data_IF_451827249952
#
_entry.id   IF_451827249952
#
_cell.length_a   1.000
_cell.length_b   1.000
_cell.length_c   1.000
_cell.angle_alpha   90.00
_cell.angle_beta   90.00
_cell.angle_gamma   90.00
#
_symmetry.space_group_name_H-M   'P 1'
#
loop_
_entity.id
_entity.type
_entity.pdbx_description
1 polymer ?
#
# COMPACT_ATOMS: atom_id res chain seq x y z
N UNK A 1 -10.12 -12.78 -1.15
CA UNK A 1 -9.99 -11.80 -1.89
C UNK A 1 -8.68 -11.42 -1.69
N UNK A 2 -7.53 -10.67 -2.43
CA UNK A 2 -6.54 -10.79 -2.46
C UNK A 2 -6.11 -8.78 -2.45
N UNK A 3 -5.36 -8.37 -1.36
CA UNK A 3 -5.22 -7.08 -1.03
C UNK A 3 -3.07 -7.50 -1.93
N UNK A 4 -2.39 -5.82 -2.03
CA UNK A 4 -1.66 -5.90 -2.23
C UNK A 4 -0.90 -4.21 -1.39
N UNK A 5 0.23 -4.70 -0.92
CA UNK A 5 0.86 -3.58 0.31
C UNK A 5 2.40 -2.91 -1.13
N UNK A 6 2.30 -1.59 -0.78
CA UNK A 6 3.53 -0.65 -1.76
C UNK A 6 3.73 -0.12 0.19
N UNK A 7 5.52 -0.28 -0.40
CA UNK A 7 6.27 0.13 0.82
C UNK A 7 6.53 1.81 0.35
N UNK A 8 6.79 2.45 1.77
CA UNK A 8 6.85 4.09 1.78
C UNK A 8 7.86 4.07 2.90
N UNK A 9 8.07 5.06 3.68
CA UNK A 9 9.64 5.45 4.12
C UNK A 9 8.93 7.16 4.42
N UNK A 10 9.33 7.44 5.46
CA UNK A 10 9.29 9.26 6.20
C UNK A 10 9.51 10.24 4.89
N UNK A 11 10.53 9.70 3.82
CA UNK A 11 10.78 10.94 2.65
C UNK A 11 10.06 10.82 1.24
N UNK A 12 9.30 9.38 1.63
CA UNK A 12 8.33 9.40 0.66
C UNK A 12 6.75 9.13 0.33
N UNK A 13 6.56 9.03 1.69
CA UNK A 13 5.30 8.91 2.58
C UNK A 13 3.83 9.88 1.56
N UNK A 14 4.61 11.30 1.66
CA UNK A 14 3.69 12.31 1.10
C UNK A 14 3.60 12.49 -0.26
N UNK A 15 4.63 12.04 -1.01
CA UNK A 15 4.19 12.31 -2.46
C UNK A 15 3.34 11.00 -2.74
N UNK A 16 3.45 9.74 -2.29
CA UNK A 16 2.12 8.54 -1.78
C UNK A 16 1.22 9.11 -2.25
N UNK A 17 0.85 9.42 -1.17
CA UNK A 17 -0.56 9.96 -0.80
C UNK A 17 -1.14 11.59 -1.59
N UNK A 18 0.03 12.10 -1.88
CA UNK A 18 -0.63 13.74 -2.76
C UNK A 18 -0.59 13.52 -3.77
N UNK A 19 0.25 12.61 -4.75
CA UNK A 19 0.41 12.26 -6.24
C UNK A 19 -0.79 11.72 -6.49
N UNK A 20 -1.74 11.06 -5.27
CA UNK A 20 -2.01 9.51 -5.72
C UNK A 20 -1.73 8.29 -6.67
N UNK A 21 -0.37 8.21 -6.08
CA UNK A 21 0.98 7.70 -6.62
C UNK A 21 1.76 6.58 -6.39
N UNK A 22 1.47 5.16 -6.24
CA UNK A 22 2.53 4.09 -5.19
C UNK A 22 3.37 3.84 -6.33
N UNK A 23 4.40 3.11 -5.95
CA UNK A 23 5.97 2.90 -6.56
C UNK A 23 6.68 1.85 -6.36
N UNK A 24 7.52 1.41 -6.98
CA UNK A 24 8.23 0.06 -6.17
C UNK A 24 9.32 0.55 -7.51
N UNK A 25 10.40 -0.21 -6.64
CA UNK A 25 11.71 -0.52 -7.83
C UNK A 25 11.29 -1.25 -9.17
N UNK A 26 12.59 -1.75 -9.80
CA UNK A 26 12.19 -2.54 -10.98
C UNK A 26 12.23 -3.71 -10.97
N UNK A 27 13.05 -4.38 -9.43
CA UNK A 27 13.29 -5.41 -9.37
C UNK A 27 11.61 -5.91 -9.21
N UNK A 28 10.79 -5.19 -8.57
CA UNK A 28 9.65 -5.83 -8.40
C UNK A 28 8.38 -5.52 -9.66
N UNK A 29 8.84 -5.62 -10.85
CA UNK A 29 8.47 -5.35 -12.23
C UNK A 29 7.22 -6.48 -12.17
N UNK A 30 7.65 -7.58 -11.87
CA UNK A 30 7.22 -8.52 -11.96
C UNK A 30 5.84 -8.96 -11.14
N UNK A 31 5.73 -8.90 -9.97
CA UNK A 31 4.73 -8.43 -9.03
C UNK A 31 3.81 -7.36 -9.30
N UNK A 32 4.65 -6.08 -9.56
CA UNK A 32 3.49 -4.92 -9.83
C UNK A 32 2.33 -5.02 -11.06
N UNK A 33 3.65 -5.72 -12.31
CA UNK A 33 2.49 -5.49 -13.55
C UNK A 33 1.19 -6.83 -13.34
N UNK A 34 0.95 -7.55 -12.44
CA UNK A 34 0.15 -8.37 -12.08
C UNK A 34 -1.38 -7.45 -11.40
N UNK A 35 -0.66 -6.15 -11.86
CA UNK A 35 -2.17 -5.44 -10.62
C UNK A 35 -2.46 -4.63 -11.40
N UNK A 36 -3.69 -4.81 -12.06
CA UNK A 36 -5.37 -4.53 -12.46
C UNK A 36 -5.60 -3.39 -11.98
N UNK A 37 -6.22 -2.14 -12.91
CA UNK A 37 -7.32 -1.30 -12.36
C UNK A 37 -8.66 -2.27 -11.40
N UNK A 38 -8.45 -1.67 -10.26
CA UNK A 38 -9.66 -2.45 -9.74
C UNK A 38 -9.53 -2.95 -8.35
N UNK A 39 -8.10 -3.73 -8.50
CA UNK A 39 -7.87 -4.36 -6.97
C UNK A 39 -7.25 -3.30 -6.02
N UNK A 40 -7.42 -3.90 -4.79
CA UNK A 40 -7.11 -3.07 -3.60
C UNK A 40 -5.44 -3.39 -3.01
N UNK A 41 -5.16 -1.87 -2.53
CA UNK A 41 -3.97 -1.43 -2.36
C UNK A 41 -4.13 -0.99 -1.34
N UNK A 42 -3.14 -1.23 -0.30
CA UNK A 42 -2.52 -0.65 0.92
C UNK A 42 -1.08 -0.18 0.53
N UNK A 43 -0.73 1.13 1.39
CA UNK A 43 0.53 1.79 1.63
C UNK A 43 1.07 2.04 2.77
N UNK A 44 2.08 1.16 2.98
CA UNK A 44 2.80 0.36 4.14
C UNK A 44 4.01 1.82 4.27
N UNK A 45 4.18 2.66 5.77
CA UNK A 45 5.35 3.14 5.76
C UNK A 45 5.94 2.37 6.86
N UNK A 46 7.03 1.61 6.34
CA UNK A 46 7.69 0.79 7.06
C UNK A 46 9.00 1.05 8.41
N UNK A 47 9.24 2.61 8.69
CA UNK A 47 9.56 3.30 9.69
C UNK A 47 8.52 3.62 10.98
N UNK A 48 7.65 3.78 10.46
CA UNK A 48 6.58 4.22 11.39
C UNK A 48 5.64 3.29 11.97
N UNK A 49 5.43 2.12 10.95
CA UNK A 49 4.32 1.25 10.66
C UNK A 49 3.27 1.71 10.55
N UNK A 50 2.96 3.12 9.81
CA UNK A 50 2.02 3.55 9.38
C UNK A 50 0.74 2.58 8.29
N UNK A 51 -0.01 2.46 8.11
CA UNK A 51 -0.82 1.69 7.08
C UNK A 51 -2.10 2.58 6.78
N UNK A 52 -2.13 3.01 5.54
CA UNK A 52 -3.33 3.71 4.23
C UNK A 52 -3.63 2.80 3.82
N UNK A 53 -5.02 3.01 3.66
CA UNK A 53 -6.10 2.04 2.95
C UNK A 53 -7.29 1.88 3.53
N UNK A 54 -7.86 0.80 2.30
CA UNK A 54 -8.01 0.94 1.07
C UNK A 54 -7.70 1.53 0.17
N UNK A 55 -6.97 1.43 -0.93
CA UNK A 55 -6.83 2.34 -2.31
C UNK A 55 -7.45 1.77 -2.86
N UNK A 56 -7.60 1.97 -4.08
CA UNK A 56 -8.08 1.61 -5.25
C UNK A 56 -7.10 1.74 -6.52
N UNK A 57 -6.20 0.44 -7.71
CA UNK A 57 -5.56 0.89 -7.99
C UNK A 57 -6.92 1.34 -9.46
N UNK A 58 -6.21 2.29 -10.41
CA UNK A 58 -6.86 3.16 -11.43
C UNK A 58 -5.74 2.99 -12.34
N UNK A 59 -4.66 2.11 -12.67
CA UNK A 59 -3.76 1.87 -13.95
C UNK A 59 -3.04 0.54 -13.48
N UNK A 60 -2.58 0.10 -14.80
CA UNK A 60 -1.69 -0.84 -14.67
C UNK A 60 0.04 -0.29 -14.45
N UNK A 61 0.40 -1.39 -13.91
CA UNK A 61 2.38 -0.45 -13.94
C UNK A 61 2.70 0.17 -14.61
N UNK A 62 3.49 1.30 -14.50
CA UNK A 62 4.09 1.92 -15.81
C UNK A 62 4.78 3.09 -14.79
N UNK A 63 5.03 4.17 -15.73
CA UNK A 63 5.78 5.35 -15.39
C UNK A 63 4.99 6.22 -15.36
N UNK A 64 4.46 7.25 -14.84
CA UNK A 64 3.46 7.81 -14.44
C UNK A 64 4.16 9.52 -14.40
N UNK A 65 5.26 9.14 -13.25
CA UNK A 65 5.94 10.60 -12.78
C UNK A 65 7.08 10.24 -12.70
N UNK A 66 7.97 10.84 -13.77
CA UNK A 66 9.60 10.02 -13.77
C UNK A 66 10.33 10.62 -12.34
N UNK A 67 10.04 12.39 -12.53
CA UNK A 67 10.78 12.75 -11.35
C UNK A 67 9.97 12.16 -9.91
N UNK A 68 8.83 11.69 -9.82
CA UNK A 68 8.73 11.13 -8.78
C UNK A 68 8.88 10.64 -7.48
N UNK A 69 9.32 10.71 -6.20
CA UNK A 69 10.39 10.56 -5.37
C UNK A 69 11.95 10.69 -6.03
N UNK A 70 12.57 11.63 -6.90
CA UNK A 70 13.50 12.00 -6.88
C UNK A 70 13.90 10.71 -8.02
N UNK A 71 12.75 10.18 -8.88
CA UNK A 71 13.46 8.98 -9.40
C UNK A 71 13.35 7.32 -8.96
N UNK A 72 13.47 7.11 -7.73
CA UNK A 72 13.86 6.31 -6.56
C UNK A 72 12.78 4.98 -7.12
N UNK A 73 11.56 5.57 -7.76
CA UNK A 73 10.56 4.15 -7.68
C UNK A 73 9.95 4.30 -9.38
N UNK A 74 10.67 3.98 -10.10
CA UNK A 74 10.01 3.85 -11.93
C UNK A 74 8.91 2.86 -12.24
N UNK A 75 8.64 1.54 -10.91
CA UNK A 75 7.40 1.43 -11.27
C UNK A 75 6.20 1.27 -10.73
N UNK A 76 5.24 2.14 -11.17
CA UNK A 76 4.42 3.06 -10.44
C UNK A 76 3.22 2.46 -10.91
N UNK A 77 1.93 2.64 -10.26
CA UNK A 77 0.27 2.69 -10.30
C UNK A 77 -0.31 3.44 -9.18
N UNK A 78 -0.93 4.09 -10.58
CA UNK A 78 -1.93 5.55 -10.02
C UNK A 78 -3.29 4.46 -9.55
N UNK A 79 -3.12 5.81 -8.17
CA UNK A 79 -4.52 5.15 -7.12
C UNK A 79 -5.62 6.00 -6.76
N UNK A 80 -6.78 5.76 -6.25
CA UNK A 80 -7.64 6.62 -5.91
C UNK A 80 -7.81 6.25 -4.72
N UNK A 81 -7.94 7.16 -3.15
CA UNK A 81 -8.65 7.15 -2.02
C UNK A 81 -9.81 6.92 -2.14
N UNK A 82 -10.57 6.15 -1.06
CA UNK A 82 -11.95 5.81 -0.76
C UNK A 82 -12.78 6.79 0.20
N UNK A 83 -13.90 6.38 0.12
CA UNK A 83 -14.32 7.07 1.23
C UNK A 83 -14.03 6.05 2.89
N UNK A 84 -13.88 4.70 2.34
CA UNK A 84 -13.19 3.87 3.39
C UNK A 84 -12.16 3.83 3.36
N UNK A 85 -11.43 4.84 3.07
CA UNK A 85 -10.05 4.37 3.33
C UNK A 85 -9.55 5.18 4.55
N UNK A 86 -9.25 4.44 5.46
CA UNK A 86 -8.53 4.96 6.70
C UNK A 86 -6.79 4.54 7.01
N UNK A 87 -6.29 5.20 8.30
CA UNK A 87 -5.11 5.35 8.91
C UNK A 87 -5.00 4.64 10.17
N UNK A 88 -4.10 3.58 10.14
CA UNK A 88 -3.67 2.82 11.05
C UNK A 88 -2.56 2.62 11.52
N UNK A 89 -1.61 1.63 12.45
CA UNK A 89 -0.54 1.21 12.65
C UNK A 89 -0.79 0.01 12.67
N UNK A 90 0.06 -0.79 11.81
CA UNK A 90 0.17 -2.61 12.21
C UNK A 90 1.45 -2.70 13.36
N UNK A 91 2.15 -1.63 13.70
CA UNK A 91 2.92 -2.00 15.56
C UNK A 91 1.81 -2.22 16.50
N UNK A 92 0.43 -1.51 16.24
CA UNK A 92 -0.31 -2.15 17.34
C UNK A 92 -0.69 -3.04 17.73
N UNK A 93 -0.83 -3.87 19.05
CA UNK A 93 -1.11 -5.19 19.09
C UNK A 93 -1.96 -5.55 18.34
N UNK A 94 -2.37 -5.27 17.82
CA UNK A 94 -3.77 -5.73 17.02
C UNK A 94 -3.68 -6.08 15.50
N UNK A 95 -2.78 -5.39 15.19
CA UNK A 95 -2.22 -4.73 13.55
C UNK A 95 -0.91 -5.97 13.06
N UNK A 96 -0.47 -6.61 14.14
CA UNK A 96 0.80 -7.18 14.12
C UNK A 96 0.69 -8.59 12.99
N UNK A 97 -1.25 -8.93 13.98
CA UNK A 97 -0.81 -10.20 12.60
C UNK A 97 -1.09 -10.39 11.43
N UNK A 98 -0.63 -8.99 10.43
CA UNK A 98 -0.85 -8.24 9.20
C UNK A 98 0.56 -8.69 8.90
N UNK A 99 1.55 -8.54 9.46
CA UNK A 99 3.17 -8.24 9.31
C UNK A 99 3.08 -10.11 9.24
N UNK A 100 3.00 -10.27 8.21
CA UNK A 100 3.74 -11.50 7.69
C UNK A 100 4.99 -12.12 6.51
N UNK A 101 5.23 -10.96 6.22
CA UNK A 101 6.63 -10.89 5.68
C UNK A 101 7.73 -10.97 6.61
N UNK A 102 9.09 -11.07 5.56
CA UNK A 102 10.47 -11.08 6.53
C UNK A 102 10.46 -9.86 7.09
N UNK A 103 11.04 -9.75 8.71
CA UNK A 103 11.42 -8.40 9.47
C UNK A 103 10.33 -7.88 9.47
N UNK A 104 9.04 -8.50 10.16
CA UNK A 104 8.12 -7.63 10.62
C UNK A 104 7.42 -6.92 9.94
N UNK A 105 7.15 -7.21 7.75
CA UNK A 105 6.78 -6.79 7.35
C UNK A 105 6.08 -7.21 6.80
N UNK A 106 4.81 -6.29 6.22
CA UNK A 106 3.82 -7.45 5.06
C UNK A 106 4.67 -7.46 3.85
N UNK A 107 3.77 -8.98 3.71
CA UNK A 107 4.22 -9.39 2.47
C UNK A 107 3.43 -8.24 1.40
N UNK A 108 3.92 -8.58 -0.23
CA UNK A 108 4.06 -7.99 -1.06
C UNK A 108 2.01 -7.72 -1.36
N UNK A 109 1.94 -8.78 -0.97
CA UNK A 109 0.33 -9.17 -0.94
C UNK A 109 -0.24 -10.15 0.56
N UNK A 110 -1.86 -10.21 0.47
CA UNK A 110 -2.42 -10.78 1.30
C UNK A 110 -3.22 -11.51 0.87
N UNK A 111 -4.21 -12.81 0.70
CA UNK A 111 -4.96 -13.24 0.72
C UNK A 111 -5.82 -13.91 1.84
N UNK A 112 -7.28 -13.96 1.77
CA UNK A 112 -7.87 -13.99 2.67
C UNK A 112 -7.32 -15.33 3.78
N UNK A 113 -8.17 -15.42 5.00
CA UNK A 113 -8.73 -14.80 5.53
C UNK A 113 -8.07 -13.28 5.99
N UNK A 114 -6.95 -12.95 6.14
CA UNK A 114 -6.28 -12.56 6.30
C UNK A 114 -6.50 -10.74 5.41
N UNK A 115 -6.86 -10.88 4.19
CA UNK A 115 -7.10 -10.04 3.18
C UNK A 115 -8.19 -9.07 3.54
N UNK A 116 -9.52 -10.08 3.96
CA UNK A 116 -10.95 -9.83 4.34
C UNK A 116 -10.48 -9.17 6.56
N UNK A 117 -10.15 -9.30 6.79
CA UNK A 117 -9.42 -9.08 8.36
C UNK A 117 -8.91 -8.04 8.64
N UNK A 118 -8.39 -7.22 7.39
CA UNK A 118 -7.37 -6.32 7.50
C UNK A 118 -8.46 -5.14 6.99
N UNK A 119 -8.99 -5.31 5.71
CA UNK A 119 -10.55 -4.61 5.77
C UNK A 119 -11.23 -4.36 6.20
N UNK A 120 -11.92 -5.15 7.61
CA UNK A 120 -12.89 -5.07 8.88
C UNK A 120 -12.32 -4.37 9.57
N UNK A 121 -10.81 -4.58 10.16
CA UNK A 121 -10.08 -3.90 11.44
C UNK A 121 -9.35 -2.49 11.11
N UNK A 122 -9.52 -1.85 9.38
CA UNK A 122 -8.86 -0.86 9.00
C UNK A 122 -10.68 -0.15 9.01
N UNK A 123 -11.80 -0.48 8.96
CA UNK A 123 -13.00 0.22 8.66
C UNK A 123 -13.34 0.35 10.24
N UNK A 124 -12.86 -0.71 11.15
CA UNK A 124 -13.22 -0.53 12.76
C UNK A 124 -12.73 0.22 13.92
N UNK A 125 -11.16 0.36 12.95
CA UNK A 125 -10.46 1.07 14.43
C UNK A 125 -9.47 1.96 13.53
N UNK A 126 -9.50 2.09 12.36
CA UNK A 126 -8.61 3.45 11.96
C UNK A 126 -9.05 4.43 11.82
N UNK A 127 -8.48 5.06 11.55
CA UNK A 127 -8.72 6.67 11.59
C UNK A 127 -8.60 7.41 10.34
N UNK A 128 -9.33 8.80 10.13
CA UNK A 128 -9.58 9.69 8.76
C UNK A 128 -8.16 9.95 8.72
N UNK A 129 -7.67 10.38 7.40
CA UNK A 129 -6.35 11.19 6.74
C UNK A 129 -6.76 11.61 6.07
#
# INVERSE_FOLDING_TARGET
>A
MRVHFFLCDHSTESECLTRQLFGTTTSNFEWAAKIVPGDVLFLYNFESGDIFGPFEATSVAGCYAEEAWRGKFLVQIKVTKKQTSRKNNLLNADGRRFLTGRKSRPLHCLDDPLASNLLLWMGQQGKEF
#
